data_IF_261895990459
#
_entry.id   IF_261895990459
#
_cell.length_a   1.000
_cell.length_b   1.000
_cell.length_c   1.000
_cell.angle_alpha   90.00
_cell.angle_beta   90.00
_cell.angle_gamma   90.00
#
_symmetry.space_group_name_H-M   'P 1'
#
loop_
_entity.id
_entity.type
_entity.pdbx_description
1 polymer ?
#
# COMPACT_ATOMS: atom_id res chain seq x y z
N UNK A 1 -43.02 3.22 52.20
CA UNK A 1 -42.91 4.01 50.85
C UNK A 1 -41.57 3.77 50.86
N UNK A 2 -40.72 2.98 49.77
CA UNK A 2 -39.88 2.60 49.43
C UNK A 2 -38.89 3.49 48.59
N UNK A 3 -37.60 3.59 49.38
CA UNK A 3 -36.77 4.95 48.62
C UNK A 3 -35.02 3.87 48.79
N UNK A 4 -35.32 3.05 47.54
CA UNK A 4 -34.83 3.22 46.15
C UNK A 4 -32.67 3.59 46.27
N UNK A 5 -32.53 2.63 45.92
CA UNK A 5 -30.57 2.27 45.54
C UNK A 5 -30.54 2.90 44.71
N UNK A 6 -28.92 3.92 44.71
CA UNK A 6 -28.77 4.44 43.36
C UNK A 6 -27.26 4.07 43.81
N UNK A 7 -27.25 2.87 43.05
CA UNK A 7 -25.53 2.24 43.08
C UNK A 7 -24.99 3.40 41.86
N UNK A 8 -24.24 4.22 42.36
CA UNK A 8 -23.28 4.94 41.17
C UNK A 8 -22.37 3.89 40.62
N UNK A 9 -22.69 3.68 39.32
CA UNK A 9 -22.19 2.86 38.36
C UNK A 9 -21.02 3.63 38.07
N UNK A 10 -19.61 3.79 38.33
CA UNK A 10 -18.38 4.11 37.87
C UNK A 10 -18.16 2.99 36.07
N UNK A 11 -19.09 3.97 35.30
CA UNK A 11 -18.50 3.58 34.09
C UNK A 11 -17.42 4.33 33.56
N UNK A 12 -16.06 3.27 33.94
CA UNK A 12 -14.97 3.37 33.13
C UNK A 12 -15.33 3.46 31.74
N UNK A 13 -14.20 4.19 31.41
CA UNK A 13 -15.11 3.64 29.80
C UNK A 13 -13.59 3.20 29.29
N UNK A 14 -13.92 1.68 29.06
CA UNK A 14 -13.29 0.95 27.87
C UNK A 14 -12.92 1.73 26.88
N UNK A 15 -11.25 2.26 26.93
CA UNK A 15 -10.38 2.61 25.95
C UNK A 15 -10.44 1.30 25.79
N UNK A 16 -11.32 0.89 24.07
CA UNK A 16 -11.23 -0.41 23.24
C UNK A 16 -10.30 0.42 22.75
N UNK A 17 -8.51 -0.77 23.07
CA UNK A 17 -7.93 -0.30 22.23
C UNK A 17 -8.02 -0.99 20.88
N UNK A 18 -7.63 0.17 20.04
CA UNK A 18 -7.98 -0.31 18.14
C UNK A 18 -6.98 -1.40 18.37
N UNK A 19 -7.59 -2.52 17.92
CA UNK A 19 -6.74 -3.54 17.71
C UNK A 19 -6.33 -3.24 16.34
N UNK A 20 -4.87 -2.71 15.97
CA UNK A 20 -4.57 -2.19 14.47
C UNK A 20 -3.78 -3.93 14.38
N UNK A 21 -4.54 -4.53 13.79
CA UNK A 21 -4.43 -5.97 13.08
C UNK A 21 -2.85 -5.21 12.39
N UNK A 22 -1.44 -5.78 13.24
CA UNK A 22 -0.35 -5.63 12.65
C UNK A 22 -0.16 -6.04 11.32
N UNK A 23 -0.28 -5.78 9.91
CA UNK A 23 -0.31 -6.43 9.01
C UNK A 23 1.25 -6.97 9.32
N UNK A 24 1.48 -8.12 8.90
CA UNK A 24 2.55 -8.58 9.18
C UNK A 24 4.15 -8.07 8.29
N UNK A 25 5.14 -7.76 8.52
CA UNK A 25 6.20 -6.98 7.66
C UNK A 25 6.35 -8.24 6.52
N UNK A 26 6.48 -7.54 5.13
CA UNK A 26 6.61 -8.75 4.46
C UNK A 26 8.08 -9.07 4.07
N UNK A 27 7.94 -10.37 3.57
CA UNK A 27 9.24 -11.18 3.88
C UNK A 27 9.36 -10.59 2.18
N UNK A 28 10.59 -9.91 2.30
CA UNK A 28 11.05 -9.64 1.05
C UNK A 28 11.14 -10.49 -0.46
N UNK A 29 11.88 -11.71 -0.31
CA UNK A 29 12.21 -12.29 -1.11
C UNK A 29 10.49 -13.47 -1.72
N UNK A 30 9.69 -13.44 -0.71
CA UNK A 30 8.61 -14.17 -0.88
C UNK A 30 7.67 -13.04 -2.39
N UNK A 31 8.09 -11.39 -1.81
CA UNK A 31 7.36 -10.46 -2.27
C UNK A 31 8.07 -10.46 -4.00
N UNK A 32 9.16 -10.48 -3.67
CA UNK A 32 10.22 -10.59 -5.09
C UNK A 32 9.88 -11.51 -5.84
N UNK A 33 9.69 -12.96 -5.26
CA UNK A 33 9.57 -13.80 -6.27
C UNK A 33 7.89 -13.83 -6.72
N UNK A 34 6.88 -12.68 -6.60
CA UNK A 34 5.86 -12.51 -6.78
C UNK A 34 5.50 -11.30 -7.71
N UNK A 35 6.72 -10.43 -7.75
CA UNK A 35 6.91 -9.52 -8.37
C UNK A 35 8.19 -9.61 -9.93
N UNK A 36 8.33 -10.87 -9.80
CA UNK A 36 9.55 -11.24 -10.81
C UNK A 36 8.44 -11.09 -12.45
N UNK A 37 7.41 -11.91 -12.29
CA UNK A 37 7.08 -11.36 -13.72
C UNK A 37 6.93 -9.70 -14.44
N UNK A 38 6.72 -8.37 -13.27
CA UNK A 38 6.55 -7.57 -13.56
C UNK A 38 8.06 -6.81 -14.23
N UNK A 39 9.32 -7.61 -13.87
CA UNK A 39 10.97 -7.12 -13.98
C UNK A 39 10.74 -7.94 -15.28
N UNK A 40 10.09 -8.70 -15.73
CA UNK A 40 10.41 -9.41 -17.15
C UNK A 40 10.01 -8.73 -18.30
N UNK A 41 9.21 -7.84 -17.98
CA UNK A 41 8.36 -6.75 -18.81
C UNK A 41 8.86 -5.91 -19.90
N UNK A 42 8.58 -5.54 -20.93
CA UNK A 42 9.73 -4.67 -21.72
C UNK A 42 9.72 -3.33 -20.95
N UNK A 43 8.13 -2.97 -20.36
CA UNK A 43 8.28 -1.51 -20.10
C UNK A 43 9.09 -1.42 -18.37
N UNK A 44 9.26 -2.10 -17.88
CA UNK A 44 10.18 -1.85 -16.68
C UNK A 44 11.26 -1.08 -16.32
N UNK A 45 12.34 -1.35 -17.44
CA UNK A 45 13.63 -0.80 -17.58
C UNK A 45 13.24 0.93 -17.72
N UNK A 46 12.59 1.08 -18.65
CA UNK A 46 12.03 2.11 -18.85
C UNK A 46 11.09 3.01 -17.77
N UNK A 47 10.27 2.32 -17.08
CA UNK A 47 9.57 2.68 -15.70
C UNK A 47 10.69 2.96 -14.35
N UNK A 48 11.40 2.32 -14.66
CA UNK A 48 12.17 2.56 -13.60
C UNK A 48 13.10 4.24 -13.80
N UNK A 49 13.70 3.98 -15.06
CA UNK A 49 14.44 5.49 -15.61
C UNK A 49 13.32 6.42 -14.98
N UNK A 50 11.76 6.33 -15.87
CA UNK A 50 10.91 7.83 -15.76
C UNK A 50 10.40 7.48 -13.94
N UNK A 51 10.31 6.66 -13.52
CA UNK A 51 10.19 6.79 -12.05
C UNK A 51 11.40 7.71 -11.03
N UNK A 52 12.50 6.96 -11.29
CA UNK A 52 13.55 7.71 -10.85
C UNK A 52 13.72 9.48 -11.21
N UNK A 53 13.31 9.53 -12.20
CA UNK A 53 12.94 11.37 -12.81
C UNK A 53 10.75 11.86 -11.90
N UNK A 54 11.09 10.98 -11.07
CA UNK A 54 9.31 11.36 -10.17
C UNK A 54 8.43 11.31 -11.98
N UNK A 55 8.82 10.60 -12.82
CA UNK A 55 7.62 11.10 -13.89
C UNK A 55 6.76 9.67 -14.36
N UNK A 56 6.08 9.24 -13.28
CA UNK A 56 6.10 8.05 -13.19
C UNK A 56 3.97 8.73 -13.84
N UNK A 57 3.38 9.05 -13.66
CA UNK A 57 1.91 9.64 -13.95
C UNK A 57 1.57 10.49 -14.87
N UNK A 58 3.28 10.56 -15.82
CA UNK A 58 3.29 10.67 -17.01
C UNK A 58 3.77 10.13 -18.36
N UNK A 59 4.48 8.95 -17.19
CA UNK A 59 4.89 7.74 -18.56
C UNK A 59 4.13 6.84 -18.66
N UNK A 60 4.02 6.59 -19.82
CA UNK A 60 3.23 5.49 -20.61
C UNK A 60 3.63 4.06 -20.28
N UNK A 61 5.16 3.85 -19.82
CA UNK A 61 6.15 2.35 -19.64
C UNK A 61 5.25 2.58 -18.06
N UNK A 62 5.46 3.25 -17.36
CA UNK A 62 5.03 2.91 -15.61
C UNK A 62 3.10 2.95 -15.63
N UNK A 63 2.76 3.12 -16.48
CA UNK A 63 0.83 2.81 -16.87
C UNK A 63 0.99 1.97 -17.29
N UNK A 64 1.48 1.48 -18.16
CA UNK A 64 1.75 0.00 -18.54
C UNK A 64 2.20 -1.37 -17.32
N UNK A 65 2.84 -0.94 -16.28
CA UNK A 65 3.27 -1.55 -15.59
C UNK A 65 2.46 -1.70 -13.88
N UNK A 66 1.24 -1.11 -14.35
CA UNK A 66 0.25 -0.64 -12.83
C UNK A 66 -0.86 -1.32 -13.51
N UNK A 67 -1.35 -1.91 -14.46
CA UNK A 67 -2.37 -2.66 -14.19
C UNK A 67 -1.76 -4.20 -14.29
N UNK A 68 -0.74 -4.66 -14.69
CA UNK A 68 -0.15 -6.20 -14.53
C UNK A 68 0.08 -6.42 -13.21
N UNK A 69 0.89 -4.73 -12.61
CA UNK A 69 1.14 -5.10 -10.96
C UNK A 69 -0.51 -5.00 -10.14
N UNK A 70 -1.05 -4.72 -10.47
CA UNK A 70 -2.34 -5.26 -9.54
C UNK A 70 -3.08 -6.21 -9.54
N UNK A 71 -3.00 -7.03 -11.02
CA UNK A 71 -3.10 -8.44 -11.50
C UNK A 71 -2.32 -9.45 -10.68
N UNK A 72 -1.32 -9.06 -10.01
CA UNK A 72 -0.48 -10.07 -9.04
C UNK A 72 -0.98 -10.36 -7.74
N UNK A 73 -0.63 -11.59 -7.60
CA UNK A 73 -1.12 -11.90 -6.27
C UNK A 73 0.04 -12.06 -5.41
N UNK A 74 -0.21 -10.74 -4.65
CA UNK A 74 1.06 -10.16 -3.93
C UNK A 74 0.92 -10.95 -2.73
N UNK A 75 1.31 -11.13 -1.55
CA UNK A 75 1.42 -11.54 -0.49
C UNK A 75 0.80 -10.02 0.74
N UNK A 76 -0.09 -10.37 1.07
CA UNK A 76 -0.95 -9.22 2.06
C UNK A 76 -0.17 -8.88 3.27
N UNK A 77 1.01 -7.30 3.01
CA UNK A 77 2.04 -7.54 3.88
C UNK A 77 2.05 -5.95 4.05
N UNK A 78 2.65 -5.24 5.17
CA UNK A 78 3.04 -4.09 5.50
C UNK A 78 4.41 -4.40 5.07
N UNK A 79 4.90 -3.64 4.07
CA UNK A 79 6.04 -2.77 3.00
C UNK A 79 6.08 -1.47 3.92
N UNK A 80 7.33 -1.25 4.82
CA UNK A 80 8.15 -0.06 5.06
C UNK A 80 9.33 0.46 3.95
N UNK A 81 9.13 0.91 3.33
CA UNK A 81 10.92 1.13 2.45
C UNK A 81 10.78 2.89 2.45
N UNK A 82 12.16 3.41 2.65
CA UNK A 82 12.62 4.48 2.41
C UNK A 82 11.07 5.52 3.12
N UNK A 83 10.41 5.29 4.01
CA UNK A 83 9.83 6.10 4.69
C UNK A 83 8.59 6.27 4.18
N UNK A 84 8.78 5.75 3.21
CA UNK A 84 7.23 4.86 2.42
C UNK A 84 6.83 3.69 3.09
N UNK A 85 5.39 3.81 3.80
CA UNK A 85 5.00 2.50 4.18
C UNK A 85 3.33 2.64 3.88
N UNK A 86 3.02 1.32 3.34
CA UNK A 86 1.87 0.87 2.72
C UNK A 86 1.56 -0.60 2.79
N UNK A 87 0.48 -1.42 3.11
CA UNK A 87 0.17 -2.33 3.13
C UNK A 87 0.14 -2.94 1.06
N UNK A 88 0.53 -4.15 1.40
CA UNK A 88 0.66 -4.48 -0.12
C UNK A 88 -0.71 -4.32 -1.00
N UNK A 89 -1.29 -5.26 0.21
CA UNK A 89 -3.05 -5.16 -0.72
C UNK A 89 -3.31 -3.95 -1.72
N UNK A 90 -2.82 -2.84 -1.55
CA UNK A 90 -3.14 -1.66 -1.38
C UNK A 90 -2.80 -1.14 -3.51
N UNK A 91 -1.16 -2.66 -3.33
CA UNK A 91 -1.18 -2.56 -5.07
C UNK A 91 -2.26 -2.67 -6.41
N UNK A 92 -3.17 -3.88 -5.53
CA UNK A 92 -4.62 -4.01 -6.27
C UNK A 92 -5.28 -3.34 -6.94
N UNK A 93 -5.16 -2.12 -5.90
CA UNK A 93 -6.31 -1.05 -6.13
C UNK A 93 -5.27 0.18 -7.06
N UNK A 94 -4.22 -0.01 -7.63
CA UNK A 94 -3.52 0.43 -8.62
C UNK A 94 -3.80 0.53 -10.20
N UNK A 95 -4.27 1.91 -10.70
CA UNK A 95 -4.51 1.58 -12.17
C UNK A 95 -3.81 3.14 -12.80
N UNK A 96 -3.75 3.13 -13.77
CA UNK A 96 -3.56 4.72 -14.53
C UNK A 96 -4.62 5.44 -13.98
N UNK A 97 -5.53 5.30 -13.65
CA UNK A 97 -6.71 6.42 -13.38
C UNK A 97 -6.10 6.66 -12.05
N UNK A 98 -5.71 6.06 -10.81
CA UNK A 98 -4.70 6.38 -9.77
C UNK A 98 -3.81 7.54 -9.96
N UNK A 99 -3.33 7.63 -10.85
CA UNK A 99 -2.59 8.66 -11.01
C UNK A 99 -3.58 10.41 -11.36
N UNK A 100 -4.73 10.67 -11.23
CA UNK A 100 -5.61 11.26 -11.45
C UNK A 100 -6.84 11.76 -9.87
N UNK A 101 -6.71 10.58 -9.27
CA UNK A 101 -7.13 10.57 -7.71
C UNK A 101 -5.75 10.75 -6.86
N UNK A 102 -5.41 11.63 -6.71
CA UNK A 102 -4.29 11.87 -5.47
C UNK A 102 -4.62 12.56 -4.45
N UNK A 103 -6.65 12.55 -3.84
CA UNK A 103 -7.14 13.30 -3.17
C UNK A 103 -7.45 12.74 -1.69
N UNK A 104 -7.93 10.95 -2.14
CA UNK A 104 -8.38 9.80 -1.66
C UNK A 104 -7.51 9.34 -1.04
N UNK A 105 -6.44 8.97 -0.81
CA UNK A 105 -5.28 8.32 -0.16
C UNK A 105 -4.66 8.58 1.19
N UNK A 106 -5.56 9.23 2.13
CA UNK A 106 -5.77 10.16 3.06
C UNK A 106 -4.44 9.69 4.05
N UNK A 107 -4.05 8.45 3.98
CA UNK A 107 -3.33 7.82 4.81
C UNK A 107 -2.01 6.97 3.90
N UNK A 108 -2.25 6.89 2.75
CA UNK A 108 -1.37 5.83 2.04
C UNK A 108 -0.71 5.98 1.19
N UNK A 109 0.46 5.67 0.97
CA UNK A 109 1.49 6.25 -0.10
C UNK A 109 1.07 6.46 -1.46
N UNK A 110 0.77 7.97 -1.96
CA UNK A 110 0.49 7.82 -3.39
C UNK A 110 0.81 6.58 -4.27
N UNK A 111 -0.39 6.69 -5.01
CA UNK A 111 -0.16 5.44 -6.20
C UNK A 111 1.94 5.51 -7.05
N UNK A 112 1.43 6.83 -7.17
CA UNK A 112 3.14 6.93 -7.64
C UNK A 112 4.13 6.28 -6.60
N UNK A 113 4.14 6.95 -5.65
CA UNK A 113 5.19 6.00 -4.27
C UNK A 113 5.05 4.55 -3.90
N UNK A 114 4.34 4.08 -4.31
CA UNK A 114 3.65 2.84 -4.17
C UNK A 114 4.49 2.29 -5.14
N UNK A 115 4.04 2.54 -6.70
CA UNK A 115 4.70 2.08 -7.88
C UNK A 115 6.33 2.08 -7.88
N UNK A 116 7.06 3.42 -7.33
CA UNK A 116 8.38 3.64 -7.44
C UNK A 116 8.76 2.64 -6.40
N UNK A 117 8.38 2.44 -5.05
CA UNK A 117 8.74 1.36 -3.93
C UNK A 117 9.09 0.19 -4.65
N UNK A 118 8.19 -0.12 -5.24
CA UNK A 118 7.96 -1.68 -6.06
C UNK A 118 9.07 -1.70 -6.83
N UNK A 119 8.99 -1.02 -7.54
CA UNK A 119 10.02 -0.90 -8.57
C UNK A 119 11.15 -1.04 -8.42
N UNK A 120 11.55 -0.04 -6.78
CA UNK A 120 13.18 0.06 -6.33
C UNK A 120 13.28 -1.46 -5.50
N UNK A 121 12.18 -2.02 -5.30
CA UNK A 121 12.42 -3.41 -3.99
C UNK A 121 12.99 -4.24 -5.26
N UNK A 122 12.93 -4.55 -6.49
CA UNK A 122 13.00 -5.42 -7.62
C UNK A 122 14.38 -4.47 -8.02
N UNK A 123 14.91 -3.56 -7.88
CA UNK A 123 16.51 -3.32 -8.85
C UNK A 123 17.57 -4.12 -8.06
#
# INVERSE_FOLDING_TARGET
MAALLLRVLVVLPAFFSVVAGSAASCNTSELLSALQPLRSSANYSMCQVDANAAAICVSSACKSLMAPLAGLNLPVCQLALKGIEFNTAALRSLSSASCQQQQQFQQDASAANMLWTILRLMR
#
